data_IF_371918260676
#
_entry.id   IF_371918260676
#
_cell.length_a   1.000
_cell.length_b   1.000
_cell.length_c   1.000
_cell.angle_alpha   90.00
_cell.angle_beta   90.00
_cell.angle_gamma   90.00
#
_symmetry.space_group_name_H-M   'P 1'
#
loop_
_entity.id
_entity.type
_entity.pdbx_description
1 polymer ?
#
# COMPACT_ATOMS: atom_id res chain seq x y z
N UNK A 1 -31.55 -8.30 14.67
CA UNK A 1 -30.02 -9.52 14.81
C UNK A 1 -29.24 -8.57 13.72
N UNK A 2 -28.99 -7.52 13.55
CA UNK A 2 -27.85 -6.98 12.69
C UNK A 2 -26.42 -7.02 13.77
N UNK A 3 -26.11 -7.75 13.67
CA UNK A 3 -24.71 -8.07 13.43
C UNK A 3 -23.49 -6.83 13.01
N UNK A 4 -23.72 -5.92 13.74
CA UNK A 4 -22.31 -4.67 13.35
C UNK A 4 -21.15 -5.02 13.45
N UNK A 5 -20.35 -5.65 12.88
CA UNK A 5 -18.77 -5.90 13.02
C UNK A 5 -18.24 -4.45 13.47
N UNK A 6 -17.87 -4.67 14.80
CA UNK A 6 -17.16 -3.35 14.75
C UNK A 6 -16.05 -3.33 14.10
N UNK A 7 -15.52 -2.23 13.48
CA UNK A 7 -14.18 -2.12 13.01
C UNK A 7 -13.14 -1.75 13.98
N UNK A 8 -12.00 -2.89 13.97
CA UNK A 8 -11.27 -3.19 14.52
C UNK A 8 -9.68 -2.55 14.24
N UNK A 9 -9.03 -2.14 15.46
CA UNK A 9 -8.19 -1.44 15.75
C UNK A 9 -6.93 -1.46 14.75
N UNK A 10 -6.61 -2.24 14.53
CA UNK A 10 -5.69 -2.51 13.44
C UNK A 10 -6.46 -1.80 12.16
N UNK A 11 -7.35 -1.89 11.62
CA UNK A 11 -8.47 -0.76 10.39
C UNK A 11 -7.65 0.57 10.48
N UNK A 12 -8.36 0.78 11.55
CA UNK A 12 -7.92 2.20 12.02
C UNK A 12 -6.40 2.87 11.78
N UNK A 13 -5.47 1.95 12.51
CA UNK A 13 -4.27 2.25 12.23
C UNK A 13 -3.32 1.98 10.99
N UNK A 14 -3.91 0.81 9.85
CA UNK A 14 -3.03 0.98 8.37
C UNK A 14 -3.36 2.21 7.96
N UNK A 15 -5.14 2.62 8.33
CA UNK A 15 -5.22 3.69 7.88
C UNK A 15 -4.95 5.16 7.86
N UNK A 16 -4.34 5.47 9.07
CA UNK A 16 -3.90 6.25 10.03
C UNK A 16 -1.92 6.71 9.46
N UNK A 17 -1.57 4.91 9.34
CA UNK A 17 -0.38 5.36 9.01
C UNK A 17 -0.13 5.56 7.79
N UNK A 18 -0.41 5.25 6.69
CA UNK A 18 -0.90 5.72 5.38
C UNK A 18 -1.28 6.98 5.25
N UNK A 19 -1.89 8.16 5.99
CA UNK A 19 -2.67 9.78 5.89
C UNK A 19 -1.00 10.14 6.88
N UNK A 20 -0.40 9.41 7.81
CA UNK A 20 0.40 10.28 8.80
C UNK A 20 1.86 10.08 8.06
N UNK A 21 2.58 9.11 7.55
CA UNK A 21 3.74 9.55 6.60
C UNK A 21 3.61 10.13 5.35
N UNK A 22 2.59 10.56 4.82
CA UNK A 22 2.64 11.23 3.76
C UNK A 22 2.45 12.85 4.15
N UNK A 23 2.52 12.90 5.45
CA UNK A 23 2.07 14.53 6.19
C UNK A 23 3.28 14.19 7.20
N UNK A 24 4.50 13.55 7.04
CA UNK A 24 5.82 14.11 7.68
C UNK A 24 6.62 15.72 7.00
N UNK A 25 5.26 15.97 6.92
CA UNK A 25 6.51 17.40 7.08
C UNK A 25 5.78 18.42 8.17
N UNK A 26 6.94 18.43 8.67
CA UNK A 26 6.59 19.21 9.99
C UNK A 26 6.38 20.82 9.93
N UNK A 27 5.25 21.05 8.68
CA UNK A 27 5.08 22.42 8.07
C UNK A 27 3.42 22.54 8.72
N UNK A 28 2.89 23.22 9.63
CA UNK A 28 2.46 24.22 9.97
C UNK A 28 1.07 23.92 9.29
N UNK A 29 -0.04 23.03 10.33
CA UNK A 29 -1.27 23.12 10.00
C UNK A 29 -1.82 23.62 11.40
N UNK A 30 -1.11 24.99 12.03
CA UNK A 30 -1.71 25.32 12.85
C UNK A 30 -2.40 26.49 12.09
N UNK A 31 -3.60 25.97 12.31
CA UNK A 31 -5.07 27.09 11.73
C UNK A 31 -6.34 26.44 11.62
N UNK A 32 -6.39 25.28 11.63
CA UNK A 32 -8.00 25.03 11.43
C UNK A 32 -8.30 24.12 12.31
N UNK A 33 -9.67 23.94 13.54
CA UNK A 33 -9.72 23.09 14.25
C UNK A 33 -10.39 21.64 14.01
N UNK A 34 -9.86 20.76 13.10
CA UNK A 34 -10.21 19.76 12.28
C UNK A 34 -10.50 18.66 13.36
N UNK A 35 -11.35 19.00 14.25
CA UNK A 35 -11.64 17.62 15.43
C UNK A 35 -11.57 16.01 14.02
N UNK A 36 -10.89 15.30 14.86
CA UNK A 36 -10.70 14.46 14.79
C UNK A 36 -11.60 13.25 15.18
N UNK A 37 -12.18 12.12 14.21
CA UNK A 37 -13.13 11.29 14.54
C UNK A 37 -12.54 10.59 16.00
N UNK A 38 -13.85 10.50 16.81
CA UNK A 38 -13.25 10.03 18.79
C UNK A 38 -12.46 8.69 18.27
N UNK A 39 -12.40 7.67 17.20
CA UNK A 39 -11.46 6.69 17.22
C UNK A 39 -10.36 6.73 17.04
N UNK A 40 -10.16 7.68 16.05
CA UNK A 40 -8.84 8.26 15.64
C UNK A 40 -7.71 8.99 16.93
N UNK A 41 -8.83 9.40 17.77
CA UNK A 41 -8.22 9.89 19.08
C UNK A 41 -7.94 8.50 20.17
N UNK A 42 -8.70 7.83 19.92
CA UNK A 42 -8.20 6.96 20.81
C UNK A 42 -7.40 5.93 20.60
N UNK A 43 -6.88 6.13 19.12
CA UNK A 43 -5.42 5.17 18.95
C UNK A 43 -4.27 5.73 19.04
N UNK A 44 -4.63 7.21 19.24
CA UNK A 44 -3.03 8.42 19.61
C UNK A 44 -2.78 8.09 21.04
N UNK A 45 -3.87 7.09 21.67
CA UNK A 45 -3.61 7.25 22.74
C UNK A 45 -3.39 5.81 23.11
N UNK A 46 -3.08 4.89 22.78
CA UNK A 46 -2.43 3.82 22.70
C UNK A 46 -0.83 3.56 23.32
N UNK A 47 -0.44 3.51 24.52
CA UNK A 47 1.11 3.87 24.79
C UNK A 47 1.33 2.02 24.03
N UNK A 48 0.70 0.86 23.32
CA UNK A 48 1.70 -0.21 23.32
C UNK A 48 1.12 -0.39 21.72
N UNK A 49 2.36 -1.25 21.27
CA UNK A 49 2.30 -1.18 19.79
C UNK A 49 1.27 -2.55 19.66
N UNK A 50 0.69 -2.37 18.22
CA UNK A 50 -0.76 -2.45 18.02
C UNK A 50 -0.30 -4.01 17.36
N UNK A 51 0.57 -4.36 16.42
CA UNK A 51 0.64 -5.13 15.64
C UNK A 51 2.00 -6.20 16.46
N UNK A 52 2.06 -6.27 17.41
CA UNK A 52 3.47 -7.31 18.21
C UNK A 52 2.56 -8.55 17.68
N UNK A 53 3.85 -9.44 17.61
CA UNK A 53 3.87 -10.70 16.94
C UNK A 53 3.08 -10.83 15.56
N UNK A 54 2.72 -10.20 14.74
CA UNK A 54 1.79 -10.12 13.63
C UNK A 54 2.87 -10.56 12.43
N UNK A 55 2.84 -10.60 11.52
CA UNK A 55 3.86 -11.08 10.15
C UNK A 55 2.93 -10.13 8.92
N UNK A 56 3.83 -9.51 8.42
CA UNK A 56 3.33 -8.49 7.04
C UNK A 56 4.10 -8.29 5.96
N UNK A 57 3.93 -8.33 4.95
CA UNK A 57 4.21 -8.85 3.63
C UNK A 57 3.96 -6.90 3.41
N UNK A 58 5.03 -6.69 2.70
CA UNK A 58 5.10 -5.31 1.80
C UNK A 58 6.01 -5.30 0.93
N UNK A 59 4.62 -5.40 -0.45
CA UNK A 59 5.95 -5.27 -1.95
C UNK A 59 5.73 -3.61 -2.34
N UNK A 60 6.55 -3.52 -3.06
CA UNK A 60 7.40 -2.33 -3.44
C UNK A 60 7.93 -1.46 -1.87
N UNK A 61 8.54 -2.80 -0.95
CA UNK A 61 8.51 -1.83 0.47
C UNK A 61 10.26 -1.43 -0.11
N UNK A 62 11.19 -1.58 -1.21
CA UNK A 62 12.37 -0.83 -0.86
C UNK A 62 12.18 0.85 -0.97
N UNK A 63 10.84 1.39 -1.33
CA UNK A 63 10.97 2.67 -1.49
C UNK A 63 9.76 3.21 -1.21
N UNK A 64 9.79 4.91 -1.20
CA UNK A 64 8.17 5.01 -0.87
C UNK A 64 7.62 5.33 0.05
N UNK A 65 6.35 4.90 -0.54
CA UNK A 65 4.87 4.60 0.45
C UNK A 65 5.17 3.16 1.11
N UNK A 66 5.87 2.39 0.28
CA UNK A 66 6.10 1.13 0.63
C UNK A 66 7.06 0.63 2.26
N UNK A 67 8.16 1.54 1.71
CA UNK A 67 9.24 1.63 2.63
C UNK A 67 8.71 2.46 3.94
N UNK A 68 7.92 3.70 4.24
CA UNK A 68 7.08 4.14 5.17
C UNK A 68 6.22 3.40 5.74
N UNK A 69 5.61 2.56 5.17
CA UNK A 69 4.47 1.26 5.45
C UNK A 69 5.40 0.23 6.24
N UNK A 70 6.64 -0.05 5.72
CA UNK A 70 7.43 -0.68 6.37
C UNK A 70 8.14 -0.53 7.62
N UNK A 71 8.57 0.75 7.96
CA UNK A 71 9.15 1.32 9.58
C UNK A 71 7.62 1.41 10.12
N UNK A 72 6.33 1.92 9.70
CA UNK A 72 5.15 2.13 10.57
C UNK A 72 5.10 0.48 11.04
N UNK A 73 4.64 -0.34 10.28
CA UNK A 73 4.53 -2.01 10.94
C UNK A 73 5.55 -2.34 11.55
N UNK A 74 6.88 -2.17 11.78
CA UNK A 74 7.76 -2.40 12.65
C UNK A 74 7.62 -1.48 13.88
N UNK A 75 7.46 -0.35 13.79
CA UNK A 75 6.80 0.53 14.73
C UNK A 75 5.89 0.43 15.93
N UNK A 76 4.48 -0.56 15.80
CA UNK A 76 3.58 -1.04 15.89
C UNK A 76 4.13 -2.63 16.40
N UNK A 77 5.26 -2.99 15.92
CA UNK A 77 5.62 -4.15 16.62
C UNK A 77 5.12 -5.55 15.38
N UNK A 78 4.83 -5.13 14.56
CA UNK A 78 4.79 -6.69 13.05
C UNK A 78 6.44 -6.58 12.96
N UNK A 79 6.86 -7.86 12.57
CA UNK A 79 7.48 -8.69 11.61
C UNK A 79 7.38 -8.49 10.43
N UNK A 80 8.53 -7.60 9.46
CA UNK A 80 8.08 -7.10 8.09
C UNK A 80 9.22 -8.03 7.48
N UNK A 81 8.08 -8.53 5.91
CA UNK A 81 8.70 -8.66 4.64
C UNK A 81 8.82 -7.80 3.60
N UNK A 82 9.50 -7.80 3.84
CA UNK A 82 9.90 -6.46 2.73
C UNK A 82 10.11 -7.12 1.37
N UNK A 83 9.04 -7.03 -0.15
CA UNK A 83 9.35 -7.92 -0.99
C UNK A 83 9.42 -7.01 -2.64
N UNK A 84 10.17 -6.83 -3.01
CA UNK A 84 11.35 -5.97 -3.63
C UNK A 84 11.67 -6.64 -4.92
N UNK A 85 11.49 -5.87 -6.13
CA UNK A 85 12.52 -6.16 -7.13
C UNK A 85 14.67 -5.34 -6.80
N UNK A 86 14.05 -4.60 -6.21
CA UNK A 86 15.56 -3.89 -5.95
C UNK A 86 16.04 -4.08 -4.45
N UNK A 87 16.75 -5.08 -4.76
CA UNK A 87 17.50 -5.59 -3.39
C UNK A 87 18.36 -4.79 -2.41
N UNK A 88 18.84 -3.42 -3.10
CA UNK A 88 19.84 -2.67 -2.70
C UNK A 88 18.70 -1.62 -1.72
N UNK A 89 18.03 -1.35 -2.43
CA UNK A 89 16.45 -0.12 -1.57
C UNK A 89 15.86 -1.52 -0.85
N UNK A 90 15.87 -2.85 -0.66
CA UNK A 90 14.96 -3.55 0.17
C UNK A 90 16.19 -3.75 1.45
N UNK A 91 17.78 -3.89 1.31
CA UNK A 91 18.73 -3.84 2.22
C UNK A 91 18.39 -2.25 3.05
N UNK A 92 18.41 -1.34 2.09
CA UNK A 92 18.34 -0.35 3.13
C UNK A 92 17.35 0.27 4.20
N UNK A 93 16.53 -0.59 3.27
CA UNK A 93 14.61 -0.49 4.59
C UNK A 93 14.76 -1.40 5.40
N UNK A 94 15.47 -2.43 5.16
CA UNK A 94 15.78 -3.31 6.09
C UNK A 94 16.59 -3.25 7.26
N UNK A 95 18.13 -2.02 7.07
CA UNK A 95 18.59 -1.44 7.62
C UNK A 95 17.82 -0.68 8.80
N UNK A 96 17.04 0.15 8.39
CA UNK A 96 16.41 1.08 9.01
C UNK A 96 15.40 0.37 10.04
N UNK A 97 14.76 -0.91 9.87
CA UNK A 97 13.79 -1.51 10.79
C UNK A 97 14.26 -1.72 11.99
N UNK A 98 13.77 -1.53 13.40
CA UNK A 98 14.83 -1.31 14.78
C UNK A 98 13.78 -2.99 15.40
N UNK A 99 12.82 -3.59 14.86
CA UNK A 99 12.19 -4.74 15.42
C UNK A 99 12.90 -6.31 14.88
N UNK A 100 12.23 -7.34 15.46
CA UNK A 100 12.95 -8.57 15.19
C UNK A 100 12.10 -9.29 13.82
N UNK A 101 13.06 -10.43 13.46
CA UNK A 101 11.97 -11.34 12.23
C UNK A 101 12.33 -10.83 11.04
N UNK A 102 13.01 -9.00 10.85
CA UNK A 102 12.42 -8.79 9.51
C UNK A 102 12.90 -9.47 8.20
N UNK A 103 12.89 -9.58 7.50
CA UNK A 103 13.50 -10.44 5.99
C UNK A 103 13.08 -9.90 4.87
N UNK A 104 14.03 -9.31 3.95
CA UNK A 104 13.85 -9.26 2.47
C UNK A 104 13.60 -10.29 1.06
N UNK A 105 13.14 -10.23 0.38
CA UNK A 105 12.67 -11.37 -0.71
C UNK A 105 12.44 -10.73 -1.73
N UNK A 106 13.48 -10.83 -2.55
CA UNK A 106 13.62 -10.60 -4.17
C UNK A 106 12.37 -10.96 -4.98
N UNK A 107 11.25 -9.90 -5.10
CA UNK A 107 10.20 -10.45 -5.95
C UNK A 107 9.63 -9.47 -7.15
N UNK A 108 9.89 -9.70 -8.36
CA UNK A 108 8.80 -9.14 -9.29
C UNK A 108 7.70 -9.46 -9.39
N UNK A 109 6.64 -9.00 -8.57
CA UNK A 109 5.28 -9.08 -8.40
C UNK A 109 4.91 -9.41 -9.76
N UNK A 110 5.36 -9.22 -10.87
CA UNK A 110 4.69 -9.19 -12.24
C UNK A 110 4.56 -11.01 -12.63
N UNK A 111 5.78 -11.34 -11.90
CA UNK A 111 6.28 -12.62 -11.87
C UNK A 111 5.17 -13.46 -11.45
N UNK A 112 4.36 -14.58 -11.87
CA UNK A 112 4.11 -15.87 -11.07
C UNK A 112 4.83 -16.52 -10.10
N UNK A 113 6.02 -17.12 -10.36
CA UNK A 113 6.90 -17.75 -9.98
C UNK A 113 8.00 -16.94 -8.80
N UNK A 114 8.07 -15.77 -8.65
CA UNK A 114 8.63 -15.03 -8.10
C UNK A 114 7.42 -14.77 -6.74
N UNK A 115 6.11 -14.66 -6.79
CA UNK A 115 5.31 -14.60 -5.83
C UNK A 115 4.54 -16.08 -5.58
N UNK A 116 4.80 -16.96 -5.69
CA UNK A 116 5.19 -18.46 -5.65
C UNK A 116 6.12 -18.40 -4.87
N UNK A 117 7.23 -18.38 -4.88
CA UNK A 117 8.44 -18.48 -3.77
C UNK A 117 8.71 -17.03 -2.77
N UNK A 118 7.85 -16.06 -2.99
CA UNK A 118 7.70 -15.24 -1.41
C UNK A 118 6.94 -16.02 -0.42
N UNK A 119 5.60 -16.66 -1.24
CA UNK A 119 4.56 -17.21 0.21
C UNK A 119 5.35 -18.31 0.60
N UNK A 120 5.97 -18.84 -0.22
CA UNK A 120 6.67 -20.40 -0.13
C UNK A 120 7.74 -20.13 1.05
N UNK A 121 8.75 -18.70 1.09
CA UNK A 121 9.69 -18.71 2.20
C UNK A 121 8.96 -17.95 3.35
N UNK A 122 7.90 -17.13 3.22
CA UNK A 122 6.86 -16.87 4.15
C UNK A 122 6.39 -18.03 4.84
N UNK A 123 6.08 -19.02 4.43
CA UNK A 123 5.33 -19.99 4.97
C UNK A 123 6.38 -21.00 6.05
N UNK A 124 7.58 -21.14 5.51
CA UNK A 124 8.27 -21.80 5.85
C UNK A 124 8.96 -20.74 7.07
N UNK A 125 9.13 -19.51 7.08
CA UNK A 125 9.85 -18.94 7.97
C UNK A 125 8.85 -18.69 9.41
N UNK A 126 8.14 -18.22 8.58
CA UNK A 126 6.30 -17.21 9.94
C UNK A 126 5.33 -18.52 9.85
N UNK A 127 5.12 -19.27 9.22
CA UNK A 127 4.00 -20.43 9.23
C UNK A 127 3.06 -19.83 8.25
N UNK A 128 2.60 -17.94 8.21
CA UNK A 128 1.75 -17.78 8.15
C UNK A 128 1.55 -16.32 7.37
N UNK A 129 0.84 -15.54 6.92
CA UNK A 129 0.84 -14.08 7.19
C UNK A 129 -0.52 -13.47 7.42
N UNK A 130 -0.07 -12.46 8.26
CA UNK A 130 -1.80 -11.75 9.17
C UNK A 130 -2.04 -10.37 8.10
N UNK A 131 -0.64 -9.46 7.57
CA UNK A 131 -1.08 -8.21 6.92
C UNK A 131 -0.26 -8.67 5.36
N UNK A 132 -1.22 -8.07 4.76
CA UNK A 132 -0.04 -7.88 3.19
C UNK A 132 -0.72 -6.27 2.64
N UNK A 133 0.09 -5.46 2.12
CA UNK A 133 0.28 -4.84 1.64
C UNK A 133 1.03 -4.40 0.36
N UNK A 134 -0.06 -4.58 -0.62
CA UNK A 134 0.24 -4.14 -2.37
C UNK A 134 0.59 -2.93 -2.50
N UNK A 135 1.91 -2.50 -2.18
CA UNK A 135 2.21 -0.87 -2.97
C UNK A 135 3.23 -0.80 -4.21
N UNK A 136 3.70 -2.21 -4.41
CA UNK A 136 4.56 -2.00 -5.98
C UNK A 136 3.42 -1.61 -6.96
N UNK A 137 4.09 -0.98 -7.81
CA UNK A 137 3.38 -0.36 -9.11
C UNK A 137 4.27 0.78 -9.71
N UNK A 138 4.16 0.82 -10.61
CA UNK A 138 4.67 1.71 -11.70
C UNK A 138 4.20 2.75 -12.86
N UNK A 139 4.50 3.55 -13.20
CA UNK A 139 3.73 5.02 -14.23
C UNK A 139 4.38 4.72 -15.02
N UNK A 140 3.75 4.89 -16.38
CA UNK A 140 4.73 5.42 -17.93
C UNK A 140 4.88 6.51 -17.95
N UNK A 141 5.74 6.69 -19.10
CA UNK A 141 6.02 8.17 -19.31
C UNK A 141 4.67 8.94 -19.55
N UNK A 142 4.80 10.34 -18.83
CA UNK A 142 3.00 10.71 -19.67
C UNK A 142 3.27 11.37 -21.44
N UNK A 143 2.13 11.02 -21.65
CA UNK A 143 2.11 11.10 -22.83
C UNK A 143 0.57 10.80 -23.60
N UNK A 144 0.14 11.44 -24.54
CA UNK A 144 -1.29 11.22 -25.17
C UNK A 144 -1.38 10.10 -25.36
N UNK A 145 -3.05 9.45 -25.60
CA UNK A 145 -2.97 7.91 -25.66
C UNK A 145 -2.64 7.34 -26.90
N UNK A 146 -2.53 8.53 -28.24
CA UNK A 146 -1.89 7.62 -29.49
C UNK A 146 -0.61 7.60 -29.21
N UNK A 147 0.07 7.79 -28.12
CA UNK A 147 1.78 7.91 -28.31
C UNK A 147 1.61 6.71 -26.93
N UNK A 148 1.12 6.42 -26.44
CA UNK A 148 0.84 5.10 -25.50
C UNK A 148 1.16 3.58 -26.22
N UNK A 149 2.42 3.55 -25.88
CA UNK A 149 2.90 1.92 -26.84
C UNK A 149 2.06 0.47 -26.38
N UNK A 150 1.49 -0.11 -26.67
CA UNK A 150 1.29 -1.61 -25.97
C UNK A 150 2.27 -1.93 -25.25
N UNK A 151 3.16 -2.10 -25.24
CA UNK A 151 4.08 -2.47 -24.25
C UNK A 151 4.09 -1.82 -23.10
N UNK A 152 4.36 -0.79 -23.16
CA UNK A 152 4.26 0.56 -21.93
C UNK A 152 2.86 0.01 -21.29
N UNK A 153 1.59 0.37 -22.02
CA UNK A 153 0.14 -0.49 -21.53
C UNK A 153 0.42 -1.76 -20.85
N UNK A 154 1.15 -3.03 -21.34
CA UNK A 154 0.95 -4.50 -20.60
C UNK A 154 1.60 -4.32 -19.66
N UNK A 155 3.13 -3.26 -19.76
CA UNK A 155 4.08 -3.42 -18.56
C UNK A 155 3.31 -2.94 -17.01
N UNK A 156 2.09 -1.51 -17.23
CA UNK A 156 2.10 -1.18 -16.37
C UNK A 156 0.55 -1.58 -15.56
N UNK A 157 -0.08 -2.43 -16.67
CA UNK A 157 -1.26 -3.39 -16.07
C UNK A 157 -0.60 -5.10 -16.03
N UNK A 158 1.06 -5.47 -15.99
CA UNK A 158 1.69 -6.39 -15.31
C UNK A 158 1.71 -6.04 -14.40
N UNK A 159 2.39 -5.05 -13.91
CA UNK A 159 3.10 -4.82 -12.72
C UNK A 159 1.81 -4.41 -11.61
N UNK A 160 0.99 -2.98 -12.04
CA UNK A 160 0.31 -2.60 -11.22
C UNK A 160 -1.26 -3.52 -11.15
N UNK A 161 -1.70 -4.07 -11.63
CA UNK A 161 -2.98 -4.87 -11.11
C UNK A 161 -2.81 -6.56 -11.43
N UNK A 162 -2.01 -7.32 -12.62
CA UNK A 162 -1.59 -8.84 -12.34
C UNK A 162 -1.06 -8.85 -11.38
N UNK A 163 -0.12 -8.08 -10.47
CA UNK A 163 0.85 -8.01 -9.59
C UNK A 163 0.28 -7.84 -8.17
N UNK A 164 -0.42 -7.19 -7.67
CA UNK A 164 -1.63 -7.06 -7.36
C UNK A 164 -2.93 -8.04 -6.87
N UNK A 165 -2.98 -8.88 -7.78
CA UNK A 165 -4.12 -10.02 -8.68
C UNK A 165 -3.39 -11.29 -8.02
N UNK A 166 -1.95 -11.66 -8.31
CA UNK A 166 -1.07 -12.80 -8.15
C UNK A 166 -0.89 -12.54 -6.18
N UNK A 167 -0.38 -11.69 -5.83
CA UNK A 167 -0.32 -11.83 -4.43
C UNK A 167 -1.29 -11.76 -3.71
N UNK A 168 -2.47 -10.94 -3.84
CA UNK A 168 -3.77 -11.17 -3.04
C UNK A 168 -3.97 -12.59 -3.03
N UNK A 169 -4.08 -13.42 -4.18
CA UNK A 169 -4.66 -14.68 -4.38
C UNK A 169 -3.61 -15.23 -3.86
N UNK A 170 -2.15 -15.15 -3.62
CA UNK A 170 -1.21 -16.20 -2.85
C UNK A 170 -1.69 -15.74 -0.89
N UNK A 171 -1.82 -14.61 -0.72
CA UNK A 171 -1.84 -14.08 0.40
C UNK A 171 -3.51 -15.01 0.67
N UNK A 172 -4.51 -14.62 0.48
CA UNK A 172 -5.89 -15.56 0.69
C UNK A 172 -5.81 -16.73 0.91
N UNK A 173 -5.32 -17.22 -0.02
CA UNK A 173 -4.67 -18.97 -0.45
C UNK A 173 -3.83 -19.40 1.06
N UNK A 174 -2.77 -18.75 1.52
CA UNK A 174 -2.16 -19.13 2.60
C UNK A 174 -2.50 -18.21 4.10
N UNK A 175 -3.27 -17.09 3.99
CA UNK A 175 -4.28 -17.07 5.30
C UNK A 175 -5.52 -18.05 5.35
N UNK A 176 -5.96 -18.63 4.55
CA UNK A 176 -6.55 -19.50 5.20
C UNK A 176 -6.68 -21.45 5.41
N UNK A 177 -4.92 -21.22 5.12
CA UNK A 177 -4.56 -22.67 5.90
C UNK A 177 -4.46 -22.46 7.36
N UNK A 178 -4.66 -21.30 7.76
CA UNK A 178 -5.13 -21.36 9.41
C UNK A 178 -6.21 -20.40 9.40
N UNK A 179 -6.54 -19.86 11.03
CA UNK A 179 -7.75 -19.64 11.36
C UNK A 179 -7.79 -17.64 10.38
N UNK A 180 -8.82 -17.35 9.73
CA UNK A 180 -8.15 -16.13 8.96
C UNK A 180 -8.73 -14.83 9.30
N UNK A 181 -9.22 -15.29 10.68
CA UNK A 181 -10.06 -14.13 11.62
C UNK A 181 -8.86 -13.20 11.79
N UNK A 182 -9.33 -11.89 11.11
CA UNK A 182 -8.76 -11.13 11.71
C UNK A 182 -7.18 -10.18 10.65
N UNK A 183 -7.07 -10.83 9.92
CA UNK A 183 -6.68 -11.00 8.50
C UNK A 183 -6.50 -9.60 7.74
N UNK A 184 -5.45 -8.97 6.99
CA UNK A 184 -5.92 -7.37 6.31
C UNK A 184 -4.84 -7.85 5.10
N UNK A 185 -5.48 -7.74 3.95
CA UNK A 185 -4.95 -7.16 2.71
C UNK A 185 -5.60 -5.48 2.34
N UNK A 186 -4.10 -4.88 1.71
CA UNK A 186 -4.54 -3.35 1.89
C UNK A 186 -3.86 -3.26 0.48
N UNK A 187 -4.20 -2.68 -0.50
CA UNK A 187 -3.75 -2.11 -2.24
C UNK A 187 -3.87 -0.73 -2.14
N UNK A 188 -2.71 -0.46 -2.60
CA UNK A 188 -2.63 1.14 -2.85
C UNK A 188 -2.80 1.02 -4.57
N UNK A 189 -3.88 2.38 -4.31
CA UNK A 189 -4.93 2.47 -5.98
C UNK A 189 -3.79 3.69 -5.90
N UNK A 190 -4.89 4.80 -6.40
CA UNK A 190 -4.98 6.67 -6.58
C UNK A 190 -5.75 7.25 -6.88
N UNK A 191 -5.94 8.46 -6.61
CA UNK A 191 -6.73 8.93 -6.77
C UNK A 191 -7.13 9.33 -8.89
N UNK A 192 -5.95 9.19 -8.95
CA UNK A 192 -6.01 8.72 -10.65
C UNK A 192 -6.88 7.80 -11.18
N UNK A 193 -6.81 6.72 -10.56
CA UNK A 193 -8.11 5.46 -10.57
C UNK A 193 -9.28 5.75 -10.22
N UNK A 194 -9.96 6.85 -9.65
CA UNK A 194 -10.96 7.93 -9.24
C UNK A 194 -11.87 8.12 -10.40
N UNK A 195 -10.82 9.33 -11.12
CA UNK A 195 -11.76 10.50 -12.12
C UNK A 195 -10.63 10.07 -13.36
N UNK A 196 -9.63 9.31 -13.50
CA UNK A 196 -8.17 9.55 -14.69
C UNK A 196 -7.46 10.59 -14.12
N UNK A 197 -6.47 10.33 -15.06
CA UNK A 197 -5.76 11.63 -15.60
C UNK A 197 -4.53 11.78 -16.55
N UNK A 198 -5.20 13.00 -16.89
CA UNK A 198 -4.39 13.31 -18.20
C UNK A 198 -2.79 12.83 -18.84
N UNK A 199 -3.02 12.66 -19.47
CA UNK A 199 -1.61 11.73 -19.76
C UNK A 199 -0.87 10.27 -19.15
N UNK A 200 -1.93 10.12 -18.51
CA UNK A 200 -1.49 8.62 -17.58
C UNK A 200 -2.47 7.75 -17.79
N UNK A 201 -3.18 7.53 -19.07
CA UNK A 201 -4.36 6.89 -19.54
C UNK A 201 -4.42 5.17 -19.14
N UNK A 202 -3.06 4.56 -18.98
CA UNK A 202 -2.65 2.87 -18.48
C UNK A 202 -2.68 2.96 -17.24
N UNK A 203 -2.04 4.13 -16.59
CA UNK A 203 -2.00 4.07 -15.24
C UNK A 203 -3.46 4.16 -14.25
N UNK A 204 -3.72 5.18 -14.85
CA UNK A 204 -5.38 5.28 -14.55
C UNK A 204 -6.30 4.19 -14.45
N UNK A 205 -6.06 3.58 -15.74
CA UNK A 205 -6.76 2.72 -15.62
C UNK A 205 -6.59 1.17 -15.09
N UNK A 206 -5.23 0.98 -14.87
CA UNK A 206 -4.74 -0.23 -14.17
C UNK A 206 -4.96 0.39 -12.41
N UNK A 207 -5.07 1.18 -11.95
CA UNK A 207 -5.79 1.93 -10.58
C UNK A 207 -6.95 2.09 -10.47
N UNK A 208 -7.73 2.54 -11.47
CA UNK A 208 -9.21 2.32 -11.14
C UNK A 208 -9.51 0.17 -11.14
N UNK A 209 -8.98 -0.22 -11.91
CA UNK A 209 -9.24 -1.74 -11.80
C UNK A 209 -8.50 -1.97 -10.32
N UNK A 210 -7.36 -2.02 -9.88
CA UNK A 210 -7.20 -2.35 -8.49
C UNK A 210 -8.36 -1.97 -7.86
N UNK A 211 -8.97 -0.89 -7.60
CA UNK A 211 -10.31 -0.26 -6.80
C UNK A 211 -11.24 -1.16 -7.30
N UNK A 212 -11.23 -1.78 -8.13
CA UNK A 212 -12.89 -2.53 -8.65
C UNK A 212 -12.53 -3.98 -8.15
N UNK A 213 -11.25 -4.36 -8.44
CA UNK A 213 -10.54 -5.64 -8.26
C UNK A 213 -11.05 -5.65 -6.09
N UNK A 214 -10.06 -4.73 -5.01
CA UNK A 214 -10.28 -4.54 -4.22
C UNK A 214 -11.88 -4.91 -3.62
N UNK A 215 -12.67 -4.18 -3.91
CA UNK A 215 -14.15 -4.57 -3.67
C UNK A 215 -14.82 -5.82 -3.66
N UNK A 216 -14.78 -6.55 -4.96
CA UNK A 216 -14.50 -8.05 -5.35
C UNK A 216 -14.15 -8.82 -4.53
N UNK A 217 -13.12 -8.63 -4.30
CA UNK A 217 -12.61 -9.75 -3.10
C UNK A 217 -12.91 -9.64 -1.50
N UNK A 218 -13.14 -8.29 -1.51
CA UNK A 218 -13.43 -7.84 -0.32
C UNK A 218 -14.74 -8.61 0.18
N UNK A 219 -15.76 -8.96 -0.88
CA UNK A 219 -17.16 -9.61 -0.78
C UNK A 219 -16.96 -10.70 -0.46
N UNK A 220 -15.47 -11.40 -1.50
CA UNK A 220 -15.27 -12.95 -1.43
C UNK A 220 -15.12 -13.57 -0.51
N UNK A 221 -14.37 -12.54 0.53
CA UNK A 221 -13.35 -13.22 1.95
C UNK A 221 -14.20 -12.42 3.00
N UNK A 222 -14.83 -11.93 3.07
CA UNK A 222 -15.34 -11.10 4.12
C UNK A 222 -15.56 -12.02 5.27
N UNK A 223 -16.96 -12.89 5.22
CA UNK A 223 -17.09 -13.91 5.80
C UNK A 223 -16.25 -14.93 6.41
N UNK A 224 -14.93 -14.97 5.71
CA UNK A 224 -13.64 -16.00 6.03
C UNK A 224 -13.00 -15.30 6.69
N UNK A 225 -13.25 -13.93 7.13
CA UNK A 225 -12.56 -13.01 8.30
C UNK A 225 -11.59 -12.10 7.95
N UNK A 226 -10.97 -12.40 6.93
CA UNK A 226 -10.22 -11.42 6.05
C UNK A 226 -10.73 -10.00 5.51
N UNK A 227 -10.14 -9.08 5.90
CA UNK A 227 -10.66 -7.64 5.29
C UNK A 227 -9.72 -7.18 4.42
N UNK A 228 -10.37 -6.83 2.77
CA UNK A 228 -9.55 -6.39 1.92
C UNK A 228 -10.03 -4.72 1.87
N UNK A 229 -9.06 -3.67 1.66
CA UNK A 229 -9.28 -2.70 1.07
C UNK A 229 -8.46 -1.62 0.55
N UNK A 230 -8.86 -0.73 0.14
CA UNK A 230 -7.85 0.42 -0.72
C UNK A 230 -7.90 1.31 -0.27
N UNK A 231 -6.69 1.87 -0.70
CA UNK A 231 -6.31 3.19 -0.18
C UNK A 231 -5.75 3.87 -1.66
N UNK A 232 -6.17 4.98 -1.89
CA UNK A 232 -5.89 6.07 -3.17
C UNK A 232 -5.25 7.30 -2.52
N UNK A 233 -3.91 7.56 -2.57
CA UNK A 233 -2.78 8.05 -2.61
C UNK A 233 -3.21 9.28 -3.35
N UNK A 234 -3.11 10.85 -3.17
CA UNK A 234 -2.86 11.84 -3.75
C UNK A 234 -1.37 12.04 -4.53
N UNK A 235 -0.77 13.32 -4.96
CA UNK A 235 0.82 13.37 -5.66
C UNK A 235 1.37 13.11 -3.84
N UNK A 236 2.27 12.33 -4.04
CA UNK A 236 3.61 12.03 -2.57
C UNK A 236 4.84 11.81 -3.11
N UNK A 237 5.74 12.59 -2.78
CA UNK A 237 6.79 12.57 -2.76
C UNK A 237 7.59 11.09 -2.87
N UNK A 238 7.75 10.52 -4.19
CA UNK A 238 8.24 9.14 -3.86
C UNK A 238 9.17 8.66 -5.48
N UNK A 239 9.71 7.97 -5.46
CA UNK A 239 11.04 7.47 -7.01
C UNK A 239 10.28 8.14 -8.62
N UNK A 240 8.74 7.67 -7.92
CA UNK A 240 7.63 7.18 -8.78
C UNK A 240 7.51 8.67 -9.60
N UNK A 241 7.44 9.74 -8.70
CA UNK A 241 6.57 11.31 -9.03
C UNK A 241 7.91 11.89 -9.62
N UNK A 242 9.70 11.93 -8.89
CA UNK A 242 10.27 12.63 -9.76
C UNK A 242 10.84 12.45 -10.88
N UNK A 243 10.42 11.95 -11.72
CA UNK A 243 10.58 11.96 -13.29
C UNK A 243 9.79 13.02 -14.05
N UNK A 244 8.61 13.95 -13.81
CA UNK A 244 8.08 14.64 -13.81
C UNK A 244 8.31 16.09 -14.08
N UNK A 245 8.52 16.84 -15.31
CA UNK A 245 9.03 18.18 -15.38
C UNK A 245 8.68 18.98 -14.15
N UNK A 246 10.06 19.70 -13.90
CA UNK A 246 9.74 20.74 -12.59
C UNK A 246 8.50 21.49 -12.71
N UNK A 247 7.82 21.99 -13.81
CA UNK A 247 6.55 23.42 -13.60
C UNK A 247 5.27 22.34 -13.76
N UNK A 248 5.53 21.05 -13.03
CA UNK A 248 4.28 19.80 -12.19
C UNK A 248 4.36 20.36 -10.79
N UNK A 249 5.73 20.28 -10.61
CA UNK A 249 6.19 20.35 -8.85
C UNK A 249 5.51 21.82 -8.19
N UNK A 250 5.89 22.34 -9.54
CA UNK A 250 5.44 24.06 -9.03
C UNK A 250 3.77 24.45 -9.56
N UNK A 251 3.07 23.22 -10.14
CA UNK A 251 1.46 23.79 -10.28
C UNK A 251 1.60 23.13 -8.85
N UNK A 252 1.02 22.45 -8.24
CA UNK A 252 0.90 21.63 -6.82
C UNK A 252 1.74 22.85 -5.59
N UNK A 253 2.62 23.28 -5.83
CA UNK A 253 2.93 24.48 -5.09
C UNK A 253 2.18 25.60 -4.67
N UNK A 254 1.78 26.25 -6.27
CA UNK A 254 0.56 27.02 -6.56
C UNK A 254 -0.37 26.53 -6.38
N UNK A 255 -0.79 25.87 -6.56
CA UNK A 255 -2.68 25.30 -6.38
C UNK A 255 -2.50 24.90 -4.67
N UNK A 256 -1.85 25.09 -4.04
CA UNK A 256 -2.02 24.56 -2.71
C UNK A 256 -2.27 26.15 -1.50
N UNK A 257 -1.99 26.90 -2.01
CA UNK A 257 -1.52 28.13 -1.81
C UNK A 257 -2.40 29.27 -2.27
N UNK A 258 -3.33 28.87 -3.22
CA UNK A 258 -4.60 29.78 -3.43
C UNK A 258 -5.65 29.91 -2.59
N UNK A 259 -5.55 30.54 -1.69
CA UNK A 259 -7.22 30.67 -1.02
C UNK A 259 -8.20 31.79 -2.22
N UNK A 260 -9.00 31.19 -3.08
CA UNK A 260 -9.75 31.27 -4.01
C UNK A 260 -10.49 32.38 -2.91
N UNK A 261 -11.34 33.52 -2.80
CA UNK A 261 -12.05 34.45 -2.16
C UNK A 261 -13.52 33.73 -2.06
#
# INVERSE_FOLDING_TARGET
>A
MHHFFPLNRVHWCLLLCCFFNAFNAEETVAGNDVKLPKEVEDVKKLKEPLLTGKVAIVTGGASGIGRSVCQVLDREGASVVIADINDTGSQVTLNLLKGKNHTMIHTDVSLRDNVTNLFARVEEKYGSVDIVVNSAGIVHNASLVTDVTEAAFDKVMSVNLRGTYLVTQAAVKLMLKKNATGRVILNIASVSGRGGRRYLSAYSASKGAVIAFTKSVALEVALLGIRVNTILPGFTDTPMTQGHPPIYCLVVRSLILRKFP
#
